data_IF_925679786776
#
_entry.id   IF_925679786776
#
_cell.length_a   1.000
_cell.length_b   1.000
_cell.length_c   1.000
_cell.angle_alpha   90.00
_cell.angle_beta   90.00
_cell.angle_gamma   90.00
#
_symmetry.space_group_name_H-M   'P 1'
#
loop_
_entity.id
_entity.type
_entity.pdbx_description
1 polymer ?
#
# COMPACT_ATOMS: atom_id res chain seq x y z
N UNK A 1 3.28 6.00 -23.44
CA UNK A 1 3.60 7.14 -22.21
C UNK A 1 4.61 6.43 -21.93
N UNK A 2 3.90 5.76 -20.79
CA UNK A 2 5.15 5.16 -19.76
C UNK A 2 6.32 3.98 -20.41
N UNK A 3 6.82 4.17 -21.71
CA UNK A 3 7.89 3.30 -22.14
C UNK A 3 8.82 4.22 -22.51
N UNK A 4 8.90 5.41 -22.71
CA UNK A 4 9.73 6.14 -23.29
C UNK A 4 10.55 7.09 -22.36
N UNK A 5 11.94 6.52 -22.60
CA UNK A 5 12.89 7.05 -21.60
C UNK A 5 13.00 8.52 -21.37
N UNK A 6 12.33 9.65 -22.24
CA UNK A 6 12.04 10.89 -21.79
C UNK A 6 11.27 10.96 -20.78
N UNK A 7 10.27 10.01 -20.46
CA UNK A 7 9.48 10.41 -19.22
C UNK A 7 9.73 9.45 -18.20
N UNK A 8 9.69 9.99 -16.81
CA UNK A 8 10.48 9.77 -15.71
C UNK A 8 9.81 9.70 -14.76
N UNK A 9 9.04 8.66 -13.34
CA UNK A 9 8.48 9.06 -12.84
C UNK A 9 9.32 9.16 -11.38
N UNK A 10 10.70 9.21 -11.83
CA UNK A 10 11.23 9.39 -10.45
C UNK A 10 11.45 10.70 -10.07
N UNK A 11 11.10 11.70 -9.35
CA UNK A 11 10.67 12.91 -8.94
C UNK A 11 12.44 13.57 -8.30
N UNK A 12 13.25 12.59 -8.27
CA UNK A 12 14.95 12.72 -7.82
C UNK A 12 15.57 13.42 -9.41
N UNK A 13 14.80 13.11 -10.68
CA UNK A 13 15.59 13.58 -11.64
C UNK A 13 16.01 14.55 -11.60
N UNK A 14 16.91 15.13 -12.07
CA UNK A 14 17.21 16.57 -12.91
C UNK A 14 16.49 16.94 -14.13
N UNK A 15 15.59 18.42 -14.36
CA UNK A 15 14.51 18.24 -14.46
C UNK A 15 13.05 17.63 -14.83
N UNK A 16 12.81 17.08 -13.69
CA UNK A 16 11.41 16.73 -13.50
C UNK A 16 10.35 17.74 -13.00
N UNK A 17 9.55 17.69 -13.72
CA UNK A 17 8.51 19.18 -13.57
C UNK A 17 7.56 18.99 -12.70
N UNK A 18 8.40 18.86 -11.35
CA UNK A 18 7.62 18.94 -10.00
C UNK A 18 7.11 20.32 -9.76
N UNK A 19 6.02 20.40 -9.00
CA UNK A 19 5.52 21.27 -8.25
C UNK A 19 6.67 22.49 -7.18
N UNK A 20 7.77 21.29 -6.78
CA UNK A 20 8.72 21.61 -5.67
C UNK A 20 9.99 21.70 -6.28
N UNK A 21 10.80 22.59 -5.71
CA UNK A 21 12.41 22.69 -6.24
C UNK A 21 13.02 20.81 -5.68
N UNK A 22 12.34 20.32 -4.29
CA UNK A 22 12.85 19.55 -3.28
C UNK A 22 11.51 18.25 -3.38
N UNK A 23 12.16 17.00 -4.40
CA UNK A 23 11.41 16.32 -4.31
C UNK A 23 12.08 15.32 -3.10
N UNK A 24 10.83 14.85 -2.26
CA UNK A 24 10.81 14.17 -1.12
C UNK A 24 11.61 13.15 -0.83
N UNK A 25 12.47 12.06 -0.13
CA UNK A 25 13.05 11.40 -0.54
C UNK A 25 11.89 9.60 -0.94
N UNK A 26 12.51 9.10 -1.58
CA UNK A 26 11.60 7.46 -1.76
C UNK A 26 11.32 6.97 -0.46
N UNK A 27 9.87 7.07 -0.04
CA UNK A 27 9.95 6.16 1.15
C UNK A 27 10.26 4.35 0.24
N UNK A 28 10.02 3.90 1.65
CA UNK A 28 9.93 2.20 1.86
C UNK A 28 8.93 1.70 0.78
N UNK A 29 9.42 1.08 0.00
CA UNK A 29 8.20 -0.19 -0.73
C UNK A 29 7.33 1.15 -2.15
N UNK A 30 7.72 2.35 -1.72
CA UNK A 30 7.58 3.31 -3.30
C UNK A 30 8.09 2.70 -4.45
N UNK A 31 7.82 1.52 -4.84
CA UNK A 31 7.86 1.18 -6.22
C UNK A 31 7.47 2.33 -7.87
N UNK A 32 6.38 2.80 -7.40
CA UNK A 32 5.57 3.49 -8.27
C UNK A 32 6.22 4.60 -8.98
N UNK A 33 7.15 5.40 -7.82
CA UNK A 33 8.26 6.26 -8.52
C UNK A 33 9.34 6.04 -8.64
N UNK A 34 9.36 5.02 -9.26
CA UNK A 34 10.60 4.00 -9.86
C UNK A 34 10.85 4.12 -11.64
N UNK A 35 12.08 4.28 -12.16
CA UNK A 35 12.07 4.01 -13.77
C UNK A 35 12.40 2.55 -14.01
N UNK A 36 12.41 1.89 -15.08
CA UNK A 36 13.30 0.83 -15.02
C UNK A 36 14.66 0.70 -15.01
N UNK A 37 15.32 0.31 -14.49
CA UNK A 37 15.49 -1.73 -14.06
C UNK A 37 14.59 -2.09 -12.78
N UNK A 38 14.21 -0.54 -12.23
CA UNK A 38 14.21 -1.23 -10.46
C UNK A 38 12.84 -1.41 -10.74
N UNK A 39 11.79 -0.78 -11.04
CA UNK A 39 10.44 -0.38 -10.93
C UNK A 39 10.36 -1.95 -11.63
N UNK A 40 10.65 -2.58 -12.78
CA UNK A 40 10.19 -3.63 -13.40
C UNK A 40 10.99 -4.91 -12.34
N UNK A 41 11.81 -4.83 -11.48
CA UNK A 41 12.67 -5.27 -10.75
C UNK A 41 11.40 -6.05 -9.88
N UNK A 42 11.18 -5.13 -9.35
CA UNK A 42 10.08 -5.10 -8.03
C UNK A 42 8.61 -5.36 -8.48
N UNK A 43 7.85 -4.99 -9.54
CA UNK A 43 6.77 -5.07 -10.16
C UNK A 43 6.57 -6.87 -10.40
N UNK A 44 7.87 -6.97 -11.23
CA UNK A 44 7.79 -8.89 -11.43
C UNK A 44 7.57 -9.84 -10.27
N UNK A 45 7.74 -9.44 -8.89
CA UNK A 45 7.82 -9.93 -7.94
C UNK A 45 6.38 -9.98 -7.30
N UNK A 46 5.59 -9.26 -7.43
CA UNK A 46 3.99 -8.83 -7.44
C UNK A 46 3.23 -8.99 -8.29
N UNK A 47 3.36 -9.11 -9.56
CA UNK A 47 2.34 -9.68 -10.40
C UNK A 47 1.84 -10.50 -10.36
N UNK A 48 2.18 -12.06 -10.26
CA UNK A 48 1.85 -13.20 -9.76
C UNK A 48 0.85 -13.17 -9.21
N UNK A 49 0.52 -12.44 -8.09
CA UNK A 49 -0.40 -12.23 -7.15
C UNK A 49 -1.86 -11.13 -7.68
N UNK A 50 -1.71 -10.91 -8.65
CA UNK A 50 -2.71 -9.65 -9.63
C UNK A 50 -2.66 -10.39 -10.83
N UNK A 51 -2.42 -11.45 -11.06
CA UNK A 51 -3.46 -12.45 -12.20
C UNK A 51 -4.48 -12.21 -12.30
N UNK A 52 -5.32 -12.33 -13.54
CA UNK A 52 -7.01 -12.84 -13.77
C UNK A 52 -7.24 -13.96 -12.79
N UNK A 53 -6.69 -15.35 -12.93
CA UNK A 53 -7.15 -16.13 -12.40
C UNK A 53 -6.97 -15.70 -10.42
N UNK A 54 -5.81 -15.05 -10.13
CA UNK A 54 -5.91 -15.09 -8.71
C UNK A 54 -7.82 -14.13 -7.99
N UNK A 55 -7.28 -12.89 -9.11
CA UNK A 55 -8.33 -11.89 -8.78
C UNK A 55 -10.03 -12.90 -9.06
N UNK A 56 -9.90 -13.92 -9.85
CA UNK A 56 -11.10 -14.74 -9.77
C UNK A 56 -11.38 -15.10 -8.90
N UNK A 57 -10.19 -16.06 -7.89
CA UNK A 57 -10.64 -16.62 -6.87
C UNK A 57 -10.60 -16.15 -5.53
N UNK A 58 -10.58 -14.41 -5.64
CA UNK A 58 -11.76 -13.76 -4.83
C UNK A 58 -12.64 -13.13 -4.82
N UNK A 59 -13.56 -13.68 -6.15
CA UNK A 59 -14.34 -13.50 -6.41
C UNK A 59 -15.72 -14.09 -5.01
N UNK A 60 -15.92 -14.80 -4.26
CA UNK A 60 -16.37 -15.15 -3.38
C UNK A 60 -16.11 -14.63 -2.14
N UNK A 61 -15.13 -14.41 -1.89
CA UNK A 61 -14.68 -13.31 -0.53
C UNK A 61 -15.21 -11.93 -1.02
N UNK A 62 -14.87 -11.51 -1.84
CA UNK A 62 -15.51 -10.23 -2.20
C UNK A 62 -17.17 -10.05 -2.08
N UNK A 63 -17.52 -11.19 -2.85
CA UNK A 63 -19.46 -11.28 -2.63
C UNK A 63 -19.41 -11.24 -1.50
N UNK A 64 -19.36 -12.20 -0.41
CA UNK A 64 -19.38 -12.12 0.91
C UNK A 64 -19.35 -10.52 1.77
N UNK A 65 -18.27 -10.35 1.63
CA UNK A 65 -18.21 -8.76 1.76
C UNK A 65 -18.69 -8.04 1.65
N UNK A 66 -19.54 -7.88 0.60
CA UNK A 66 -20.60 -6.93 -0.11
C UNK A 66 -22.04 -7.58 0.60
N UNK A 67 -22.01 -8.51 0.46
CA UNK A 67 -23.41 -8.50 1.16
C UNK A 67 -23.68 -8.68 2.42
N UNK A 68 -22.80 -8.97 3.60
CA UNK A 68 -22.58 -8.56 4.66
C UNK A 68 -22.64 -7.01 4.63
N UNK A 69 -22.10 -6.08 4.14
CA UNK A 69 -22.34 -4.90 4.67
C UNK A 69 -23.45 -4.04 4.02
N UNK A 70 -24.36 -5.32 2.93
CA UNK A 70 -25.63 -4.64 2.78
C UNK A 70 -26.35 -5.28 3.70
N UNK A 71 -26.24 -6.29 4.48
CA UNK A 71 -27.29 -6.94 5.32
C UNK A 71 -26.95 -5.90 6.79
N UNK A 72 -26.07 -5.36 7.12
CA UNK A 72 -25.79 -4.66 7.86
C UNK A 72 -26.08 -2.95 7.85
N UNK A 73 -26.20 -2.33 6.27
CA UNK A 73 -26.88 -1.37 6.12
C UNK A 73 -28.55 -1.23 5.88
N UNK A 74 -29.01 -2.60 5.60
CA UNK A 74 -30.41 -2.51 6.27
C UNK A 74 -30.78 -3.47 7.13
N UNK A 75 -30.18 -3.43 8.10
CA UNK A 75 -30.22 -4.00 9.55
C UNK A 75 -31.86 -3.17 10.10
N UNK A 76 -32.65 -3.74 11.07
CA UNK A 76 -33.50 -3.41 11.71
C UNK A 76 -34.38 -2.63 10.87
N UNK A 77 -34.79 -2.76 9.31
CA UNK A 77 -35.59 -2.34 8.37
C UNK A 77 -35.32 -0.99 7.62
N UNK A 78 -34.18 -0.32 7.84
CA UNK A 78 -33.41 1.17 7.46
C UNK A 78 -33.76 1.06 6.27
N UNK A 79 -34.33 1.84 5.72
CA UNK A 79 -34.46 2.66 4.10
C UNK A 79 -33.68 3.84 3.99
N UNK A 80 -33.04 4.23 4.70
CA UNK A 80 -31.78 5.05 4.25
C UNK A 80 -30.47 4.79 5.25
N UNK A 81 -29.40 5.36 4.30
CA UNK A 81 -27.85 5.11 4.88
C UNK A 81 -27.17 5.91 4.18
N UNK A 82 -25.81 6.62 4.49
CA UNK A 82 -24.90 7.33 4.31
C UNK A 82 -24.42 6.05 3.29
N UNK A 83 -24.30 5.77 2.10
CA UNK A 83 -23.29 4.51 1.04
C UNK A 83 -22.36 5.32 1.08
N UNK A 84 -21.53 5.93 1.45
CA UNK A 84 -20.12 6.19 1.16
C UNK A 84 -19.52 5.87 2.50
N UNK A 85 -20.42 5.75 3.85
CA UNK A 85 -19.54 5.61 5.13
C UNK A 85 -20.36 4.39 5.19
N UNK A 86 -21.19 4.11 4.79
CA UNK A 86 -21.60 2.01 5.42
C UNK A 86 -21.47 0.99 4.04
N UNK A 87 -20.44 1.63 2.92
CA UNK A 87 -20.76 0.80 2.07
C UNK A 87 -19.29 1.09 1.51
N UNK A 88 -19.07 1.86 0.82
CA UNK A 88 -18.24 2.41 0.02
C UNK A 88 -16.59 2.65 0.46
N UNK A 89 -17.11 3.39 1.63
CA UNK A 89 -15.28 3.03 2.29
C UNK A 89 -14.93 1.78 2.91
N UNK A 90 -15.72 1.00 3.69
CA UNK A 90 -15.34 -0.38 4.32
C UNK A 90 -15.49 -1.36 3.09
N UNK A 91 -15.76 -1.39 1.96
CA UNK A 91 -15.39 -2.44 0.72
C UNK A 91 -14.07 -2.70 0.53
N UNK A 92 -13.72 -1.73 0.20
CA UNK A 92 -12.70 -1.76 -0.68
C UNK A 92 -11.27 -2.59 0.37
N UNK A 93 -11.28 -1.66 1.96
CA UNK A 93 -10.59 -2.04 2.86
C UNK A 93 -10.50 -3.59 3.32
N UNK A 94 -12.02 -3.89 3.23
CA UNK A 94 -12.11 -5.61 3.53
C UNK A 94 -11.65 -5.94 2.79
N UNK A 95 -11.56 -6.45 1.39
CA UNK A 95 -11.02 -6.70 0.61
C UNK A 95 -9.84 -6.73 0.16
N UNK A 96 -8.85 -5.57 0.75
CA UNK A 96 -7.84 -5.70 0.41
C UNK A 96 -6.79 -6.02 1.99
N UNK A 97 -7.92 -6.13 3.16
CA UNK A 97 -7.47 -6.84 4.24
C UNK A 97 -7.48 -8.03 4.24
N UNK A 98 -8.01 -8.83 3.54
CA UNK A 98 -8.48 -10.44 2.89
C UNK A 98 -7.55 -10.70 1.75
N UNK A 99 -7.07 -9.88 0.97
CA UNK A 99 -5.74 -10.26 -0.14
C UNK A 99 -4.63 -9.97 0.53
N UNK A 100 -4.34 -9.50 1.60
CA UNK A 100 -3.15 -9.56 2.44
C UNK A 100 -3.26 -10.98 3.18
N UNK A 101 -3.92 -11.38 3.99
CA UNK A 101 -3.98 -11.51 5.06
C UNK A 101 -3.98 -11.05 6.22
N UNK A 102 -4.31 -9.80 6.23
CA UNK A 102 -4.38 -9.08 7.45
C UNK A 102 -5.53 -8.86 8.30
N UNK A 103 -5.80 -8.99 9.53
CA UNK A 103 -7.11 -8.82 10.14
C UNK A 103 -8.17 -7.25 9.59
N UNK A 104 -8.84 -7.36 9.44
CA UNK A 104 -10.13 -6.19 9.94
C UNK A 104 -9.68 -5.49 10.58
N UNK A 105 -9.52 -6.02 12.09
CA UNK A 105 -9.90 -5.32 13.23
C UNK A 105 -8.99 -3.93 13.14
N UNK A 106 -8.05 -3.87 12.19
CA UNK A 106 -6.75 -3.24 11.65
C UNK A 106 -7.36 -1.60 11.05
N UNK A 107 -8.60 -2.30 10.27
CA UNK A 107 -9.38 -1.24 9.45
C UNK A 107 -8.91 -0.23 9.83
N UNK A 108 -9.36 0.65 10.98
CA UNK A 108 -9.41 1.71 11.30
C UNK A 108 -8.17 2.47 11.08
N UNK A 109 -6.50 1.89 11.56
CA UNK A 109 -6.16 2.46 11.03
C UNK A 109 -5.28 2.66 9.73
N UNK A 110 -6.30 1.45 9.15
CA UNK A 110 -5.65 1.55 8.03
C UNK A 110 -6.40 3.00 6.70
N UNK A 111 -7.78 2.98 7.40
CA UNK A 111 -8.44 4.18 6.96
C UNK A 111 -7.64 5.64 7.40
N UNK A 112 -7.63 5.76 8.90
CA UNK A 112 -6.95 7.04 9.18
C UNK A 112 -5.49 7.07 9.02
N UNK A 113 -4.51 6.27 8.76
CA UNK A 113 -3.24 6.41 8.12
C UNK A 113 -3.33 6.72 6.59
N UNK A 114 -4.17 6.15 6.10
CA UNK A 114 -4.09 6.84 4.50
C UNK A 114 -4.33 8.57 3.84
N UNK A 115 -5.42 8.61 5.11
CA UNK A 115 -5.86 9.73 4.98
C UNK A 115 -4.62 10.88 6.02
N UNK A 116 -3.64 10.58 6.45
CA UNK A 116 -2.67 11.41 6.67
C UNK A 116 -0.97 11.49 6.15
N UNK A 117 -0.57 12.56 5.93
CA UNK A 117 0.73 12.18 5.37
C UNK A 117 1.74 10.74 6.24
N UNK A 118 2.40 10.19 5.95
CA UNK A 118 3.12 9.14 6.97
C UNK A 118 4.26 10.48 7.65
N UNK A 119 4.24 10.58 8.89
CA UNK A 119 5.33 10.53 9.89
C UNK A 119 5.59 9.26 10.21
N UNK A 120 6.44 8.05 9.43
CA UNK A 120 6.93 7.19 10.07
C UNK A 120 8.16 7.27 11.09
N UNK A 121 7.52 7.28 12.54
CA UNK A 121 8.57 7.64 13.58
C UNK A 121 9.54 6.26 13.50
N UNK A 122 10.57 6.30 12.96
CA UNK A 122 12.14 5.27 13.01
C UNK A 122 12.22 5.80 14.49
N UNK A 123 12.50 4.68 15.02
CA UNK A 123 13.17 4.83 16.73
C UNK A 123 14.49 5.40 15.83
N UNK A 124 14.78 6.53 16.68
CA UNK A 124 16.25 7.32 16.16
C UNK A 124 17.24 6.45 17.17
N UNK A 125 17.92 5.88 16.01
CA UNK A 125 19.57 5.42 16.36
C UNK A 125 20.14 6.10 17.86
N UNK A 126 19.77 4.98 18.49
CA UNK A 126 20.91 5.50 19.85
C UNK A 126 22.28 6.33 19.82
N UNK A 127 22.86 7.07 20.89
CA UNK A 127 23.97 7.60 20.69
C UNK A 127 25.02 6.55 19.83
N UNK A 128 25.57 7.02 18.86
CA UNK A 128 26.30 6.37 18.74
C UNK A 128 27.90 5.72 19.31
N UNK A 129 27.94 4.55 20.11
CA UNK A 129 28.27 3.84 21.16
C UNK A 129 29.86 3.43 20.75
N UNK A 130 30.03 4.13 19.60
CA UNK A 130 31.53 4.43 18.71
C UNK A 130 31.86 2.81 18.86
N UNK A 131 31.43 1.62 19.18
CA UNK A 131 31.95 0.28 18.78
C UNK A 131 32.24 -0.12 17.59
N UNK A 132 32.97 0.13 17.07
CA UNK A 132 32.96 -0.57 15.56
C UNK A 132 32.80 -2.12 15.48
N UNK A 133 32.08 -2.58 14.43
CA UNK A 133 31.52 -3.48 14.46
C UNK A 133 32.79 -4.54 13.91
N UNK A 134 32.87 -5.53 15.17
CA UNK A 134 34.05 -6.56 15.08
C UNK A 134 33.51 -7.82 13.83
N UNK A 135 34.72 -8.46 13.35
CA UNK A 135 35.00 -9.36 12.50
C UNK A 135 32.93 -10.09 12.44
N UNK A 136 32.27 -10.30 11.65
CA UNK A 136 31.33 -11.19 11.77
C UNK A 136 32.11 -13.01 11.62
N UNK A 137 32.40 -13.19 12.63
CA UNK A 137 32.13 -15.07 12.86
C UNK A 137 30.80 -15.82 11.96
N UNK A 138 31.17 -16.08 10.68
CA UNK A 138 30.31 -17.14 9.97
C UNK A 138 30.50 -18.62 10.85
N UNK A 139 29.57 -19.74 11.31
CA UNK A 139 29.49 -20.65 11.73
C UNK A 139 29.73 -21.70 11.05
N UNK A 140 30.60 -22.86 11.65
CA UNK A 140 30.70 -23.86 10.62
C UNK A 140 29.87 -24.86 10.09
#
# INVERSE_FOLDING_TARGET
MLADPRFSADATRKGFPGLSPFAPPRGPGQFFVMDPPDHTRLRRTLIPDFTFRRIERLRPAIAAVCADLLDTMTADGATEADLVAAYALPQPTRVICALLGVPYDDHAFLHQTGARPHRLRLRPPGPDDGRTPGPVRLPR
#
